data_IF_099545097474
#
_entry.id   IF_099545097474
#
_cell.length_a   1.000
_cell.length_b   1.000
_cell.length_c   1.000
_cell.angle_alpha   90.00
_cell.angle_beta   90.00
_cell.angle_gamma   90.00
#
_symmetry.space_group_name_H-M   'P 1'
#
loop_
_entity.id
_entity.type
_entity.pdbx_description
1 polymer ?
#
# COMPACT_ATOMS: atom_id res chain seq x y z
N UNK A 1 4.93 -37.50 37.95
CA UNK A 1 5.75 -38.47 38.24
C UNK A 1 6.32 -37.42 36.87
N UNK A 2 7.99 -36.77 37.35
CA UNK A 2 9.10 -36.86 37.55
C UNK A 2 9.71 -37.65 36.17
N UNK A 3 10.55 -36.70 36.03
CA UNK A 3 11.95 -36.03 36.19
C UNK A 3 12.75 -35.09 35.15
N UNK A 4 13.14 -34.03 35.40
CA UNK A 4 14.15 -33.56 36.34
C UNK A 4 15.85 -34.15 36.11
N UNK A 5 16.29 -33.55 35.13
CA UNK A 5 17.89 -33.89 35.69
C UNK A 5 18.80 -32.39 34.37
N UNK A 6 18.87 -31.02 34.61
CA UNK A 6 20.06 -30.92 35.62
C UNK A 6 21.71 -31.05 35.21
N UNK A 7 22.36 -29.96 34.72
CA UNK A 7 23.77 -29.24 35.17
C UNK A 7 24.65 -30.08 34.20
N UNK A 8 25.81 -29.39 33.48
CA UNK A 8 27.07 -28.94 34.45
C UNK A 8 27.50 -27.52 33.39
N UNK A 9 28.09 -26.74 34.18
CA UNK A 9 29.30 -25.81 33.89
C UNK A 9 30.61 -26.52 33.77
N UNK A 10 31.35 -25.81 32.49
CA UNK A 10 32.58 -25.31 32.64
C UNK A 10 33.01 -23.91 32.32
N UNK A 11 33.71 -23.79 33.43
CA UNK A 11 34.76 -22.70 33.13
C UNK A 11 35.80 -22.83 32.96
N UNK A 12 36.48 -22.32 32.24
CA UNK A 12 38.01 -22.30 32.18
C UNK A 12 39.20 -20.89 32.13
N UNK A 13 39.70 -20.35 33.09
CA UNK A 13 40.40 -19.72 33.12
C UNK A 13 41.76 -19.99 33.08
N UNK A 14 42.52 -19.15 32.67
CA UNK A 14 44.11 -18.76 32.38
C UNK A 14 44.76 -18.65 31.51
N UNK A 15 45.40 -17.89 31.35
CA UNK A 15 46.32 -16.81 31.74
C UNK A 15 47.92 -16.36 31.00
N UNK A 16 47.28 -15.43 31.14
CA UNK A 16 49.38 -13.91 30.82
C UNK A 16 50.33 -14.83 30.47
N UNK A 17 50.88 -13.31 29.75
CA UNK A 17 52.46 -13.02 29.29
C UNK A 17 52.97 -13.99 27.75
N UNK A 18 53.75 -12.17 27.35
CA UNK A 18 54.54 -11.67 27.26
C UNK A 18 55.04 -11.00 26.33
N UNK A 19 55.09 -9.69 25.88
CA UNK A 19 56.36 -8.75 25.37
C UNK A 19 56.48 -8.83 23.66
N UNK A 20 56.39 -8.19 23.08
CA UNK A 20 57.08 -7.07 22.45
C UNK A 20 57.50 -7.35 20.88
N UNK A 21 57.17 -6.02 20.30
CA UNK A 21 57.92 -5.87 19.10
C UNK A 21 57.11 -4.38 18.55
N UNK A 22 58.29 -3.11 18.25
CA UNK A 22 57.59 -1.99 18.16
C UNK A 22 57.50 -2.15 16.71
N UNK A 23 56.42 -1.04 16.14
CA UNK A 23 56.88 -0.07 14.74
C UNK A 23 56.04 -0.71 13.65
N UNK A 24 54.58 0.12 13.57
CA UNK A 24 54.64 0.91 12.23
C UNK A 24 53.10 1.71 12.45
N UNK A 25 53.34 3.17 12.53
CA UNK A 25 52.37 3.82 12.41
C UNK A 25 51.30 4.17 10.92
N UNK A 26 50.37 3.32 10.91
CA UNK A 26 49.57 3.74 9.53
C UNK A 26 48.22 5.42 10.21
N UNK A 27 49.00 6.40 9.92
CA UNK A 27 47.89 7.51 9.82
C UNK A 27 46.40 6.68 9.01
N UNK A 28 45.48 6.07 9.40
CA UNK A 28 44.42 5.88 8.75
C UNK A 28 43.85 7.94 9.63
N UNK A 29 42.87 8.80 8.33
CA UNK A 29 42.53 9.72 8.86
C UNK A 29 41.58 9.42 9.59
N UNK A 30 41.21 9.87 10.69
CA UNK A 30 39.91 10.40 11.44
C UNK A 30 39.20 11.42 10.79
N UNK A 31 38.36 11.43 10.23
CA UNK A 31 37.55 12.22 9.90
C UNK A 31 36.37 11.66 10.64
N UNK A 32 36.75 13.31 11.90
CA UNK A 32 35.54 13.55 12.82
C UNK A 32 34.36 14.09 11.77
N UNK A 33 33.93 13.49 11.32
CA UNK A 33 32.19 13.72 11.96
C UNK A 33 31.84 14.90 13.00
N UNK A 34 32.61 16.01 12.97
CA UNK A 34 31.59 16.64 14.13
C UNK A 34 29.82 16.85 14.06
N UNK A 35 29.54 16.11 14.45
CA UNK A 35 28.19 16.24 15.31
C UNK A 35 27.98 17.57 16.48
N UNK A 36 28.30 18.62 15.36
CA UNK A 36 27.39 19.90 16.36
C UNK A 36 25.86 19.54 16.82
N UNK A 37 26.58 18.99 18.52
CA UNK A 37 25.08 18.75 18.97
C UNK A 37 24.38 19.79 18.93
N UNK A 38 23.14 20.33 18.33
CA UNK A 38 22.55 21.80 18.25
C UNK A 38 22.09 22.05 20.00
N UNK A 39 22.08 22.87 20.16
CA UNK A 39 22.06 23.24 21.58
C UNK A 39 20.68 23.56 21.33
N UNK A 40 19.59 22.93 22.75
CA UNK A 40 18.03 23.41 22.74
C UNK A 40 18.03 24.55 22.45
N UNK A 41 17.35 25.29 22.18
CA UNK A 41 17.18 26.79 22.22
C UNK A 41 16.44 27.11 23.42
N UNK A 42 17.14 27.91 23.98
CA UNK A 42 16.34 28.43 25.05
C UNK A 42 15.36 29.49 25.04
N UNK A 43 14.20 28.65 25.98
CA UNK A 43 13.02 29.16 25.81
C UNK A 43 12.71 30.19 26.90
N UNK A 44 11.59 31.15 26.41
CA UNK A 44 11.50 32.03 27.72
C UNK A 44 9.76 31.46 29.04
N UNK A 45 9.50 32.37 29.39
CA UNK A 45 8.27 32.56 30.14
C UNK A 45 6.97 31.77 29.25
N UNK A 46 6.98 32.39 28.15
CA UNK A 46 5.59 31.84 27.45
C UNK A 46 6.35 30.76 26.32
N UNK A 47 6.87 30.18 26.57
CA UNK A 47 7.57 28.95 26.04
C UNK A 47 7.72 29.27 24.98
N UNK A 48 8.07 30.24 24.29
CA UNK A 48 8.65 30.66 23.26
C UNK A 48 10.21 30.55 22.91
N UNK A 49 10.63 30.42 21.59
CA UNK A 49 12.46 30.42 21.39
C UNK A 49 12.43 32.05 21.52
N UNK A 50 14.00 32.03 22.54
CA UNK A 50 14.43 32.91 23.15
C UNK A 50 15.44 33.49 21.90
N UNK A 51 15.56 34.63 21.57
CA UNK A 51 15.92 35.00 20.71
C UNK A 51 16.79 36.59 21.04
N UNK A 52 18.10 36.90 21.28
CA UNK A 52 19.02 37.58 22.28
C UNK A 52 19.93 38.06 21.31
N UNK A 53 20.19 39.28 21.30
CA UNK A 53 21.05 41.16 20.62
C UNK A 53 21.20 41.69 21.64
N UNK A 54 22.01 41.00 22.56
CA UNK A 54 22.57 41.88 23.34
C UNK A 54 21.77 42.53 24.37
N UNK A 55 21.23 43.16 25.17
CA UNK A 55 20.01 43.49 25.84
C UNK A 55 18.82 43.41 25.64
N UNK A 56 18.35 43.67 23.91
CA UNK A 56 17.06 43.31 23.26
C UNK A 56 17.06 41.67 22.97
N UNK A 57 15.74 41.35 23.56
CA UNK A 57 15.27 39.85 23.74
C UNK A 57 14.09 39.86 23.38
N UNK A 58 14.09 38.47 22.22
CA UNK A 58 12.45 38.43 21.48
C UNK A 58 12.14 37.52 21.84
N UNK A 59 10.92 36.91 22.29
CA UNK A 59 10.41 35.69 22.84
C UNK A 59 9.89 35.43 21.60
N UNK A 60 9.36 34.17 20.50
CA UNK A 60 8.93 34.02 19.30
C UNK A 60 8.47 32.87 19.64
N UNK A 61 7.15 32.59 19.58
CA UNK A 61 6.38 31.12 19.98
C UNK A 61 5.20 31.32 18.64
N UNK A 62 5.12 29.75 18.29
CA UNK A 62 3.71 29.47 17.91
C UNK A 62 2.67 29.22 18.41
N UNK A 63 1.17 29.71 18.35
CA UNK A 63 0.11 29.11 19.69
C UNK A 63 -0.69 28.97 18.80
N UNK A 64 -1.23 27.38 19.35
CA UNK A 64 -2.43 26.85 18.57
C UNK A 64 -3.50 26.33 19.11
N UNK A 65 -3.31 27.23 20.55
CA UNK A 65 -4.55 26.48 21.89
C UNK A 65 -6.12 27.21 21.53
N UNK A 66 -6.42 26.57 21.24
CA UNK A 66 -8.14 27.33 20.74
C UNK A 66 -8.45 27.90 19.27
N UNK A 67 -7.28 28.36 18.56
CA UNK A 67 -7.15 29.22 17.87
C UNK A 67 -6.20 28.31 16.84
N UNK A 68 -6.71 28.81 15.21
CA UNK A 68 -5.46 28.23 14.07
C UNK A 68 -3.95 28.94 14.34
N UNK A 69 -3.43 28.23 14.10
CA UNK A 69 -1.84 28.59 14.54
C UNK A 69 -1.51 29.46 13.74
N UNK A 70 -0.64 30.61 14.86
CA UNK A 70 -0.40 32.05 14.48
C UNK A 70 1.05 32.38 15.24
N UNK A 71 1.20 33.22 14.74
CA UNK A 71 2.78 33.39 15.71
C UNK A 71 2.52 34.88 17.27
N UNK A 72 3.37 34.57 18.14
CA UNK A 72 2.73 35.53 19.02
C UNK A 72 4.45 36.00 19.65
N UNK A 73 4.91 36.88 19.83
CA UNK A 73 5.81 37.60 19.91
C UNK A 73 5.46 38.45 21.08
N UNK A 74 6.88 38.44 22.65
CA UNK A 74 6.99 39.43 23.46
C UNK A 74 8.45 39.63 23.20
N UNK A 75 8.53 41.16 23.70
CA UNK A 75 9.95 42.12 23.29
C UNK A 75 10.36 42.53 24.89
N UNK A 76 11.42 42.42 25.38
CA UNK A 76 12.18 43.01 26.07
C UNK A 76 13.25 43.43 25.32
N UNK A 77 13.63 44.78 26.35
CA UNK A 77 15.33 45.47 26.28
C UNK A 77 15.74 46.04 28.03
N UNK A 78 16.98 45.48 28.31
CA UNK A 78 17.46 46.12 29.45
C UNK A 78 16.28 45.44 30.63
N UNK A 79 15.97 44.64 30.13
CA UNK A 79 15.26 43.43 31.44
C UNK A 79 13.83 44.22 31.38
N UNK A 80 13.54 45.11 30.69
CA UNK A 80 12.32 45.19 30.92
C UNK A 80 11.44 45.38 29.68
N UNK A 81 9.83 45.08 29.63
CA UNK A 81 9.09 44.48 28.70
C UNK A 81 8.92 45.92 27.63
N UNK A 82 8.74 45.65 26.73
CA UNK A 82 8.69 46.68 25.54
C UNK A 82 7.24 46.73 25.12
N UNK A 83 6.48 47.84 24.81
CA UNK A 83 5.41 47.80 24.53
C UNK A 83 5.34 47.12 23.13
N UNK A 84 4.28 46.50 22.70
CA UNK A 84 4.27 46.03 20.90
C UNK A 84 4.09 47.21 20.22
N UNK A 85 3.59 48.11 20.31
CA UNK A 85 3.70 49.36 19.77
C UNK A 85 4.86 50.19 19.16
N UNK A 86 6.01 50.16 19.74
CA UNK A 86 7.20 50.74 19.76
C UNK A 86 8.26 49.70 19.38
N UNK A 87 7.58 48.46 18.45
CA UNK A 87 8.58 47.84 17.77
C UNK A 87 7.92 47.31 16.46
N UNK A 88 8.41 47.69 15.30
CA UNK A 88 8.07 47.36 13.85
C UNK A 88 9.08 45.62 13.98
N UNK A 89 8.31 44.65 13.32
CA UNK A 89 8.54 43.28 13.55
C UNK A 89 8.01 42.67 12.04
N UNK A 90 8.69 42.09 11.08
CA UNK A 90 8.78 41.36 10.02
C UNK A 90 9.49 40.32 10.16
N UNK A 91 8.43 38.76 9.76
CA UNK A 91 9.07 37.84 9.93
C UNK A 91 8.75 37.26 8.36
N UNK A 92 9.76 36.12 8.08
CA UNK A 92 9.95 35.69 6.56
C UNK A 92 10.14 34.38 6.85
N UNK A 93 8.76 33.21 6.65
CA UNK A 93 9.04 31.72 6.81
C UNK A 93 9.88 31.37 5.13
N UNK A 94 10.74 30.93 5.09
CA UNK A 94 11.17 30.04 3.60
C UNK A 94 10.73 28.68 3.46
N UNK A 95 9.87 27.96 3.34
CA UNK A 95 9.75 26.85 3.02
C UNK A 95 10.66 26.21 2.06
N UNK A 96 10.29 24.58 1.96
CA UNK A 96 11.24 23.80 1.21
C UNK A 96 10.17 24.48 -0.46
N UNK A 97 11.35 24.75 -1.07
CA UNK A 97 11.56 24.96 -2.57
C UNK A 97 11.62 26.55 -2.65
N UNK A 98 12.05 27.20 -1.68
CA UNK A 98 12.20 28.59 -1.76
C UNK A 98 10.68 29.21 -1.27
N UNK A 99 9.79 28.88 -1.46
CA UNK A 99 8.37 29.60 -1.39
C UNK A 99 8.47 30.51 0.51
N UNK A 100 7.89 31.91 0.20
CA UNK A 100 8.37 32.80 1.37
C UNK A 100 6.94 33.39 1.39
N UNK A 101 6.62 33.07 3.39
CA UNK A 101 5.49 33.70 3.55
C UNK A 101 6.41 34.95 4.43
N UNK A 102 5.29 35.83 3.95
CA UNK A 102 5.53 36.99 5.24
C UNK A 102 4.87 37.32 5.98
N UNK A 103 4.62 37.30 7.37
CA UNK A 103 3.99 37.64 8.14
C UNK A 103 4.22 38.70 8.73
N UNK A 104 2.91 39.93 8.66
CA UNK A 104 2.74 41.09 9.21
C UNK A 104 2.52 40.65 10.72
N UNK A 105 2.44 42.12 12.00
CA UNK A 105 2.36 41.88 12.70
C UNK A 105 1.23 43.09 13.49
N UNK A 106 0.33 42.72 14.33
CA UNK A 106 -0.45 43.67 14.81
C UNK A 106 -0.37 43.53 17.04
N UNK A 107 -0.49 44.89 16.87
CA UNK A 107 -0.30 44.70 18.58
C UNK A 107 -1.78 43.84 19.40
N UNK A 108 -1.71 42.92 20.45
CA UNK A 108 -2.50 42.54 20.78
C UNK A 108 -2.08 42.24 22.45
N UNK A 109 -2.84 43.42 23.52
CA UNK A 109 -2.19 43.23 24.94
C UNK A 109 -0.69 43.94 24.82
N UNK A 110 -0.01 42.44 25.32
CA UNK A 110 1.20 43.08 25.90
C UNK A 110 1.84 42.12 24.62
N UNK A 111 1.54 41.59 23.69
CA UNK A 111 2.62 40.80 22.90
C UNK A 111 1.94 41.34 21.13
N UNK A 112 3.00 40.89 19.85
CA UNK A 112 2.21 41.01 18.80
C UNK A 112 2.19 39.68 18.18
N UNK A 113 0.76 39.97 18.05
CA UNK A 113 0.00 38.95 16.96
C UNK A 113 0.35 38.58 15.47
N UNK A 114 0.82 37.61 15.05
CA UNK A 114 0.77 37.66 13.49
C UNK A 114 -0.69 37.72 13.01
N UNK A 115 -0.34 38.30 11.41
CA UNK A 115 -1.78 38.59 11.29
C UNK A 115 -1.78 37.19 9.63
N UNK A 116 -1.24 36.35 9.83
CA UNK A 116 -1.34 35.59 9.04
C UNK A 116 -0.83 33.70 9.64
N UNK A 117 -2.41 33.10 9.27
CA UNK A 117 -2.13 31.26 10.17
C UNK A 117 -0.83 30.51 9.37
N UNK A 118 -0.23 30.14 10.37
CA UNK A 118 0.99 29.35 10.00
C UNK A 118 1.07 27.82 9.48
N UNK A 119 0.59 27.36 8.37
CA UNK A 119 0.01 26.23 8.16
C UNK A 119 0.97 25.06 8.30
N UNK A 120 0.79 24.01 8.66
CA UNK A 120 1.69 22.61 8.76
C UNK A 120 1.95 22.31 7.00
N UNK A 121 3.47 21.81 6.93
CA UNK A 121 4.05 21.60 8.31
C UNK A 121 5.26 22.26 8.61
N UNK A 122 4.98 22.62 10.34
CA UNK A 122 5.94 23.77 10.43
C UNK A 122 7.48 23.43 10.08
N UNK A 123 7.36 23.63 9.03
CA UNK A 123 9.27 23.33 8.51
C UNK A 123 9.31 24.32 7.29
N UNK A 124 10.25 25.12 8.25
CA UNK A 124 10.63 26.28 7.27
C UNK A 124 12.24 26.94 8.41
N UNK A 125 12.60 27.99 7.22
CA UNK A 125 13.66 28.76 7.77
C UNK A 125 13.05 29.79 8.46
N UNK A 126 13.25 30.41 9.53
CA UNK A 126 12.65 31.53 10.07
C UNK A 126 13.55 32.65 10.08
N UNK A 127 13.30 34.00 9.21
CA UNK A 127 14.22 35.05 9.18
C UNK A 127 13.51 36.05 10.10
N UNK A 128 13.88 36.48 11.10
CA UNK A 128 12.77 37.77 11.53
C UNK A 128 14.32 38.85 11.58
N UNK A 129 13.44 40.37 11.67
CA UNK A 129 13.78 41.68 11.66
C UNK A 129 12.93 42.32 12.45
N UNK A 130 13.34 42.90 13.34
CA UNK A 130 12.84 43.85 14.45
C UNK A 130 13.64 45.19 15.13
N UNK A 131 12.92 45.81 14.55
CA UNK A 131 13.04 47.17 14.58
C UNK A 131 12.64 48.36 15.85
N UNK A 132 13.62 48.64 16.87
CA UNK A 132 13.15 49.47 18.01
C UNK A 132 14.18 50.57 18.05
N UNK A 133 13.41 51.75 18.73
CA UNK A 133 14.42 53.17 19.14
C UNK A 133 15.18 53.01 18.09
N UNK A 134 15.41 52.97 16.78
CA UNK A 134 16.29 53.18 15.91
C UNK A 134 17.56 52.37 15.31
N UNK A 135 17.38 51.39 16.43
CA UNK A 135 18.31 50.12 16.04
C UNK A 135 17.40 48.86 15.34
N UNK A 136 18.26 48.50 14.54
CA UNK A 136 17.46 46.84 13.76
C UNK A 136 18.14 45.46 14.14
N UNK A 137 17.31 44.92 14.75
CA UNK A 137 17.96 43.51 15.43
C UNK A 137 17.12 42.25 14.26
N UNK A 138 18.20 41.29 14.01
CA UNK A 138 18.00 40.31 13.26
C UNK A 138 18.53 38.77 13.43
N UNK A 139 17.51 38.05 13.44
CA UNK A 139 17.93 36.41 13.38
C UNK A 139 17.74 35.87 12.17
N UNK A 140 18.14 34.62 12.43
CA UNK A 140 17.85 33.38 11.11
C UNK A 140 18.07 31.97 11.60
N UNK A 141 16.85 31.30 12.12
CA UNK A 141 16.90 29.83 12.59
C UNK A 141 16.10 28.78 11.85
N UNK A 142 16.46 27.81 11.62
CA UNK A 142 16.23 26.76 10.80
C UNK A 142 14.92 25.95 12.14
N UNK A 143 13.26 25.63 11.82
CA UNK A 143 12.50 25.24 12.34
C UNK A 143 12.00 24.02 11.50
N UNK A 144 12.52 23.03 11.80
CA UNK A 144 12.29 22.15 11.15
C UNK A 144 12.08 20.83 11.51
N UNK A 145 10.12 20.70 10.64
CA UNK A 145 9.90 19.63 11.25
C UNK A 145 9.58 18.79 10.21
N UNK A 146 10.23 16.97 10.30
CA UNK A 146 9.59 16.51 9.64
C UNK A 146 10.32 16.71 7.94
N UNK A 147 11.58 17.23 8.08
CA UNK A 147 12.43 17.26 7.22
C UNK A 147 13.48 16.13 7.19
N UNK A 148 14.32 15.60 6.41
CA UNK A 148 15.94 16.12 6.23
C UNK A 148 16.23 15.94 4.91
N UNK A 149 17.94 15.77 4.81
CA UNK A 149 18.72 15.82 3.45
C UNK A 149 19.06 14.18 3.28
N UNK A 150 18.73 14.06 2.60
CA UNK A 150 19.24 12.31 1.63
C UNK A 150 20.22 12.71 1.26
N UNK A 151 21.54 12.74 0.63
CA UNK A 151 22.40 12.90 -0.95
C UNK A 151 22.04 12.04 -1.74
N UNK A 152 22.00 12.02 -3.08
CA UNK A 152 21.43 11.05 -3.97
C UNK A 152 22.10 9.87 -4.15
N UNK A 153 24.01 9.84 -3.64
CA UNK A 153 24.24 8.38 -3.89
C UNK A 153 23.23 7.19 -2.86
N UNK A 154 23.20 8.10 -1.56
CA UNK A 154 22.61 7.31 -0.76
C UNK A 154 20.94 7.11 -0.96
N UNK A 155 20.16 8.02 -1.36
CA UNK A 155 18.77 8.06 -2.05
C UNK A 155 19.00 6.71 -2.83
N UNK A 156 20.11 6.49 -4.02
CA UNK A 156 19.71 5.49 -4.92
C UNK A 156 20.21 4.23 -4.05
N UNK A 157 21.68 4.02 -3.29
CA UNK A 157 21.66 2.79 -2.94
C UNK A 157 20.42 2.05 -1.84
N UNK A 158 19.45 3.11 -1.01
CA UNK A 158 18.26 2.97 -0.19
C UNK A 158 17.40 2.43 -1.52
N UNK A 159 17.83 2.88 -2.84
CA UNK A 159 16.40 2.78 -3.72
C UNK A 159 15.27 3.19 -3.43
N UNK A 160 15.40 4.31 -3.43
CA UNK A 160 14.44 5.56 -3.14
C UNK A 160 13.72 6.09 -4.54
N UNK A 161 12.60 6.09 -4.51
CA UNK A 161 11.93 6.08 -5.85
C UNK A 161 11.03 7.53 -5.87
N UNK A 162 10.58 8.25 -6.50
CA UNK A 162 9.97 9.15 -6.77
C UNK A 162 9.16 10.02 -7.72
N UNK A 163 7.92 10.01 -7.77
CA UNK A 163 6.93 10.41 -8.99
C UNK A 163 6.48 11.50 -8.53
N UNK A 164 6.11 12.28 -9.24
CA UNK A 164 5.42 13.12 -9.48
C UNK A 164 3.67 13.06 -9.08
N UNK A 165 3.40 13.95 -7.84
CA UNK A 165 1.63 13.53 -7.89
C UNK A 165 0.96 14.09 -8.53
N UNK A 166 0.00 13.77 -9.10
CA UNK A 166 -0.89 14.09 -10.28
C UNK A 166 -2.56 13.38 -10.18
N UNK A 167 -2.98 13.36 -11.58
CA UNK A 167 -4.40 12.83 -11.70
C UNK A 167 -3.91 11.36 -11.51
N UNK A 168 -5.19 10.86 -11.41
CA UNK A 168 -5.21 9.06 -11.60
C UNK A 168 -6.87 8.88 -11.74
N UNK A 169 -7.00 7.30 -12.34
CA UNK A 169 -8.32 6.82 -12.28
C UNK A 169 -8.40 5.50 -10.70
N UNK A 170 -9.13 6.12 -9.92
CA UNK A 170 -9.54 5.39 -8.75
C UNK A 170 -10.62 4.40 -8.96
N UNK A 171 -10.47 3.18 -8.96
CA UNK A 171 -11.39 2.07 -9.52
C UNK A 171 -11.80 1.62 -7.79
N UNK A 172 -13.48 1.97 -7.79
CA UNK A 172 -14.55 1.40 -7.18
C UNK A 172 -14.52 -0.03 -7.38
N UNK A 173 -14.46 -0.85 -6.23
CA UNK A 173 -14.37 -2.45 -6.51
C UNK A 173 -15.32 -3.09 -5.40
N UNK A 174 -16.32 -3.99 -5.91
CA UNK A 174 -16.71 -4.84 -4.99
C UNK A 174 -15.76 -6.34 -4.44
N UNK A 175 -15.60 -6.88 -3.05
CA UNK A 175 -15.41 -7.34 -3.01
C UNK A 175 -16.16 -8.64 -2.91
N UNK A 176 -16.70 -10.10 -3.16
CA UNK A 176 -17.31 -10.54 -3.53
C UNK A 176 -16.19 -11.92 -3.07
N UNK A 177 -17.13 -13.45 -2.69
CA UNK A 177 -16.30 -14.83 -2.45
C UNK A 177 -17.21 -15.72 -3.56
N UNK A 178 -16.60 -16.73 -3.93
CA UNK A 178 -16.73 -17.83 -5.03
C UNK A 178 -16.57 -18.69 -5.22
N UNK A 179 -16.64 -19.88 -6.23
CA UNK A 179 -16.63 -21.26 -6.29
C UNK A 179 -16.04 -21.05 -7.88
N UNK A 180 -15.10 -22.59 -8.25
CA UNK A 180 -15.04 -22.52 -9.44
C UNK A 180 -15.96 -23.73 -9.77
N UNK A 181 -16.33 -23.76 -10.93
CA UNK A 181 -17.87 -24.80 -11.08
C UNK A 181 -17.12 -25.35 -12.67
N UNK A 182 -17.87 -26.58 -13.04
CA UNK A 182 -17.34 -27.01 -14.36
C UNK A 182 -18.19 -25.97 -15.30
N UNK A 183 -17.65 -25.77 -16.78
CA UNK A 183 -18.18 -25.46 -17.78
C UNK A 183 -18.95 -26.17 -19.01
N UNK A 184 -20.38 -26.25 -17.81
CA UNK A 184 -20.89 -27.16 -18.47
C UNK A 184 -21.54 -27.30 -20.26
N UNK A 185 -21.11 -25.99 -20.54
CA UNK A 185 -21.08 -25.82 -22.34
C UNK A 185 -19.93 -26.64 -23.02
N UNK A 186 -19.18 -26.81 -21.90
CA UNK A 186 -17.53 -27.90 -22.54
C UNK A 186 -17.73 -29.11 -21.86
N UNK A 187 -19.13 -29.95 -21.91
CA UNK A 187 -19.09 -31.30 -21.28
C UNK A 187 -19.75 -32.04 -22.36
N UNK A 188 -19.83 -32.94 -22.49
CA UNK A 188 -20.21 -34.20 -23.35
C UNK A 188 -20.52 -35.28 -22.63
N UNK A 189 -22.00 -35.78 -22.35
CA UNK A 189 -22.49 -36.75 -21.94
C UNK A 189 -22.37 -37.43 -23.20
N UNK A 190 -22.31 -39.13 -22.69
CA UNK A 190 -21.56 -39.84 -24.13
C UNK A 190 -22.47 -41.30 -24.23
N UNK A 191 -23.41 -41.61 -24.81
CA UNK A 191 -24.35 -42.54 -24.54
C UNK A 191 -24.02 -44.09 -25.90
N UNK A 192 -24.76 -44.72 -25.90
CA UNK A 192 -24.47 -45.42 -26.59
C UNK A 192 -25.44 -45.49 -27.94
N UNK A 193 -25.75 -45.33 -29.41
CA UNK A 193 -26.60 -45.11 -30.52
C UNK A 193 -27.24 -46.62 -29.98
N UNK A 194 -27.22 -47.47 -30.14
CA UNK A 194 -28.04 -48.76 -29.68
C UNK A 194 -27.68 -49.80 -29.01
N UNK A 195 -28.75 -49.74 -28.56
CA UNK A 195 -28.89 -51.08 -26.90
C UNK A 195 -27.93 -51.87 -27.33
N UNK A 196 -26.76 -52.22 -26.56
CA UNK A 196 -26.31 -53.53 -26.81
C UNK A 196 -25.43 -53.88 -25.21
N UNK A 197 -24.56 -54.90 -25.09
CA UNK A 197 -23.39 -55.24 -24.11
C UNK A 197 -22.56 -55.03 -24.37
N UNK A 198 -21.94 -54.37 -23.73
CA UNK A 198 -20.29 -53.93 -23.67
C UNK A 198 -19.66 -54.94 -23.41
N UNK A 199 -18.55 -55.29 -24.21
CA UNK A 199 -17.43 -55.67 -24.58
C UNK A 199 -16.15 -55.50 -23.82
N UNK A 200 -15.46 -54.54 -24.39
CA UNK A 200 -14.71 -53.50 -23.78
C UNK A 200 -15.30 -51.99 -23.62
N UNK A 201 -14.29 -51.67 -22.19
CA UNK A 201 -14.14 -50.30 -21.87
C UNK A 201 -12.34 -49.88 -21.92
N UNK A 202 -12.28 -48.95 -23.41
CA UNK A 202 -10.41 -48.57 -23.14
C UNK A 202 -10.38 -47.06 -22.26
N UNK A 203 -10.92 -46.78 -21.01
CA UNK A 203 -10.84 -45.63 -20.49
C UNK A 203 -11.41 -45.57 -19.36
N UNK A 204 -10.23 -45.15 -18.32
CA UNK A 204 -11.02 -44.67 -16.74
C UNK A 204 -10.96 -43.36 -16.80
N UNK A 205 -11.71 -43.32 -15.39
CA UNK A 205 -11.89 -42.02 -14.75
C UNK A 205 -10.88 -41.34 -14.59
N UNK A 206 -10.05 -39.76 -15.09
CA UNK A 206 -9.04 -39.32 -14.99
C UNK A 206 -8.67 -39.23 -16.08
N UNK A 207 -8.74 -40.42 -17.38
CA UNK A 207 -7.74 -40.02 -18.18
C UNK A 207 -8.52 -38.86 -19.10
N UNK A 208 -7.11 -38.34 -19.83
CA UNK A 208 -7.26 -37.54 -20.78
C UNK A 208 -7.72 -38.41 -22.75
N UNK A 209 -8.57 -38.02 -23.22
CA UNK A 209 -8.93 -38.51 -24.37
C UNK A 209 -8.77 -37.45 -25.28
N UNK A 210 -8.76 -37.72 -26.49
CA UNK A 210 -8.94 -37.28 -27.90
C UNK A 210 -10.06 -37.70 -28.38
N UNK A 211 -10.60 -35.69 -28.83
CA UNK A 211 -11.75 -36.07 -29.94
C UNK A 211 -11.38 -37.42 -31.41
N UNK A 212 -12.55 -38.37 -31.03
CA UNK A 212 -12.62 -40.00 -32.05
C UNK A 212 -12.46 -40.70 -31.34
N UNK A 213 -11.30 -40.41 -29.79
CA UNK A 213 -10.95 -41.68 -29.20
C UNK A 213 -11.44 -42.52 -28.96
N UNK A 214 -11.39 -44.03 -29.10
CA UNK A 214 -12.39 -45.05 -28.68
C UNK A 214 -12.92 -45.18 -27.29
N UNK A 215 -13.83 -45.37 -27.01
CA UNK A 215 -14.11 -45.16 -25.11
C UNK A 215 -13.81 -46.65 -25.05
N UNK A 216 -15.48 -47.26 -25.98
CA UNK A 216 -15.35 -48.46 -25.42
C UNK A 216 -16.13 -49.28 -26.87
N UNK A 217 -16.15 -50.70 -26.39
CA UNK A 217 -16.79 -51.29 -27.80
C UNK A 217 -18.28 -51.68 -27.65
N UNK A 218 -19.22 -52.12 -28.10
CA UNK A 218 -20.71 -52.43 -27.66
C UNK A 218 -20.70 -53.36 -29.14
N UNK A 219 -21.63 -54.61 -28.29
CA UNK A 219 -21.93 -55.66 -29.71
C UNK A 219 -23.53 -55.03 -29.61
N UNK A 220 -24.35 -55.13 -30.66
CA UNK A 220 -25.60 -54.26 -30.57
C UNK A 220 -26.87 -55.59 -30.71
N UNK A 221 -27.67 -55.39 -29.39
CA UNK A 221 -28.82 -56.49 -29.08
C UNK A 221 -29.62 -56.92 -30.81
N UNK A 222 -29.21 -55.69 -31.59
CA UNK A 222 -30.43 -56.24 -32.83
C UNK A 222 -29.82 -56.55 -33.96
N UNK A 223 -28.07 -56.42 -34.19
CA UNK A 223 -28.00 -56.60 -34.88
C UNK A 223 -26.52 -58.18 -34.86
N UNK A 224 -26.37 -58.05 -33.33
CA UNK A 224 -25.16 -59.05 -32.95
C UNK A 224 -23.51 -58.71 -33.48
N UNK A 225 -23.60 -57.30 -34.26
CA UNK A 225 -22.57 -56.66 -34.62
C UNK A 225 -22.00 -55.72 -33.86
N UNK A 226 -20.57 -55.44 -33.47
CA UNK A 226 -19.95 -54.69 -32.52
C UNK A 226 -19.61 -53.54 -33.39
N UNK A 227 -19.82 -52.43 -32.45
CA UNK A 227 -19.48 -50.63 -33.01
C UNK A 227 -18.63 -50.57 -31.71
N UNK A 228 -18.12 -49.09 -32.15
CA UNK A 228 -17.43 -48.65 -30.72
C UNK A 228 -17.72 -46.82 -30.95
N UNK A 229 -17.99 -47.27 -29.34
CA UNK A 229 -18.05 -45.66 -28.81
C UNK A 229 -17.05 -44.50 -28.88
N UNK A 230 -16.93 -43.57 -29.39
CA UNK A 230 -15.53 -42.79 -29.69
C UNK A 230 -15.94 -41.08 -28.52
N UNK A 231 -14.90 -40.42 -28.03
CA UNK A 231 -14.86 -39.45 -27.54
C UNK A 231 -15.61 -38.64 -28.50
N UNK A 232 -16.76 -37.61 -28.23
CA UNK A 232 -17.30 -36.33 -29.16
C UNK A 232 -16.16 -34.89 -29.53
N UNK A 233 -15.67 -35.32 -27.79
CA UNK A 233 -14.81 -33.83 -27.97
C UNK A 233 -13.04 -34.48 -27.26
N UNK A 234 -12.48 -33.53 -26.88
CA UNK A 234 -11.13 -33.90 -26.22
C UNK A 234 -11.27 -33.58 -25.09
N UNK A 235 -10.87 -33.90 -24.19
CA UNK A 235 -10.98 -33.61 -22.70
C UNK A 235 -10.90 -34.85 -21.71
N UNK A 236 -10.96 -34.73 -20.45
CA UNK A 236 -10.94 -35.54 -19.27
C UNK A 236 -12.29 -36.88 -18.83
N UNK A 237 -12.25 -37.43 -18.86
CA UNK A 237 -13.10 -38.50 -18.58
C UNK A 237 -13.85 -38.44 -16.97
N UNK A 238 -14.39 -37.46 -16.87
CA UNK A 238 -15.34 -37.22 -15.11
C UNK A 238 -16.04 -38.17 -14.76
N UNK A 239 -16.96 -39.31 -15.59
CA UNK A 239 -17.53 -40.26 -15.01
C UNK A 239 -17.32 -41.14 -15.88
N UNK A 240 -17.26 -42.19 -15.24
CA UNK A 240 -17.73 -43.36 -15.99
C UNK A 240 -18.51 -44.50 -15.79
N UNK A 241 -20.15 -45.26 -16.10
CA UNK A 241 -20.89 -45.71 -15.81
C UNK A 241 -21.04 -46.81 -16.35
N UNK A 242 -19.67 -47.39 -17.52
CA UNK A 242 -19.42 -48.40 -18.23
C UNK A 242 -18.77 -49.57 -17.89
N UNK A 243 -19.70 -50.40 -17.34
CA UNK A 243 -18.46 -51.53 -17.72
C UNK A 243 -18.39 -52.50 -18.21
N UNK A 244 -17.81 -53.76 -18.73
CA UNK A 244 -17.88 -54.79 -19.66
C UNK A 244 -18.69 -55.66 -19.07
N UNK A 245 -19.60 -56.70 -19.99
CA UNK A 245 -21.04 -57.29 -19.74
C UNK A 245 -22.28 -55.96 -19.29
N UNK A 246 -22.27 -55.63 -19.15
CA UNK A 246 -23.44 -54.66 -18.84
C UNK A 246 -23.69 -54.40 -20.03
N UNK A 247 -25.51 -54.19 -20.22
CA UNK A 247 -25.92 -53.48 -20.98
C UNK A 247 -26.33 -52.00 -20.98
N UNK A 248 -26.33 -51.39 -21.92
CA UNK A 248 -26.28 -50.05 -22.62
C UNK A 248 -27.75 -49.29 -22.07
N UNK A 249 -28.76 -49.72 -22.19
CA UNK A 249 -30.10 -49.44 -21.96
C UNK A 249 -30.22 -47.95 -21.83
N UNK A 250 -29.76 -47.44 -23.07
CA UNK A 250 -30.42 -45.54 -23.47
C UNK A 250 -29.62 -44.98 -22.19
N UNK A 251 -28.90 -45.60 -21.26
CA UNK A 251 -28.01 -44.65 -20.38
C UNK A 251 -26.85 -44.14 -20.82
N UNK A 252 -26.57 -43.12 -20.06
CA UNK A 252 -25.32 -42.04 -19.89
C UNK A 252 -24.11 -43.54 -19.41
N UNK A 253 -22.71 -43.76 -20.22
CA UNK A 253 -22.26 -44.66 -20.03
C UNK A 253 -20.46 -43.44 -19.73
N UNK A 254 -20.52 -42.60 -20.28
CA UNK A 254 -19.49 -41.52 -19.98
C UNK A 254 -19.71 -40.22 -20.36
N UNK A 255 -19.12 -39.12 -19.14
CA UNK A 255 -18.69 -38.00 -19.33
C UNK A 255 -17.34 -37.45 -19.39
N UNK A 256 -17.47 -36.50 -20.63
CA UNK A 256 -16.31 -36.43 -21.14
C UNK A 256 -16.06 -34.20 -20.68
N UNK A 257 -15.10 -34.37 -19.87
CA UNK A 257 -15.25 -32.49 -19.60
C UNK A 257 -13.90 -31.50 -20.06
N UNK A 258 -13.90 -31.10 -21.16
CA UNK A 258 -12.72 -29.76 -21.16
C UNK A 258 -12.57 -28.97 -20.73
N UNK A 259 -11.36 -28.70 -19.79
CA UNK A 259 -11.29 -27.59 -18.13
C UNK A 259 -10.58 -26.66 -19.41
N UNK A 260 -10.37 -26.53 -20.45
CA UNK A 260 -9.54 -25.72 -20.87
C UNK A 260 -9.99 -24.37 -20.30
N UNK A 261 -11.70 -24.00 -20.42
CA UNK A 261 -12.55 -22.96 -19.48
C UNK A 261 -12.94 -23.52 -18.64
N UNK A 262 -13.15 -22.75 -17.10
CA UNK A 262 -14.26 -22.92 -15.85
C UNK A 262 -14.83 -21.80 -15.98
N UNK A 263 -16.28 -22.25 -15.44
CA UNK A 263 -16.46 -21.07 -14.99
C UNK A 263 -16.23 -20.81 -13.44
N UNK A 264 -16.26 -19.21 -12.95
CA UNK A 264 -16.41 -18.89 -11.41
C UNK A 264 -18.17 -18.43 -11.44
N UNK A 265 -18.32 -18.91 -10.18
CA UNK A 265 -19.90 -18.29 -9.54
C UNK A 265 -19.27 -17.66 -8.72
N UNK A 266 -19.38 -15.78 -8.48
CA UNK A 266 -19.37 -14.88 -7.34
C UNK A 266 -20.94 -14.91 -6.55
N UNK A 267 -20.52 -14.50 -5.45
CA UNK A 267 -21.63 -14.18 -4.70
C UNK A 267 -21.87 -13.16 -4.40
N UNK A 268 -22.67 -12.18 -5.15
CA UNK A 268 -22.99 -10.97 -4.95
C UNK A 268 -24.67 -10.36 -4.21
N UNK A 269 -24.16 -10.15 -3.04
CA UNK A 269 -25.31 -9.64 -1.75
C UNK A 269 -26.09 -8.20 -2.71
N UNK A 270 -27.46 -8.10 -1.90
CA UNK A 270 -28.10 -7.28 -2.32
C UNK A 270 -27.86 -6.12 -2.30
N UNK A 271 -26.87 -5.56 -0.95
CA UNK A 271 -26.52 -4.06 -1.05
C UNK A 271 -25.33 -3.84 -2.01
N UNK A 272 -24.80 -4.75 -2.80
CA UNK A 272 -23.64 -4.42 -4.15
C UNK A 272 -24.58 -4.92 -5.46
N UNK A 273 -25.89 -5.31 -5.23
CA UNK A 273 -26.38 -5.96 -6.71
C UNK A 273 -26.55 -4.83 -7.19
N UNK A 274 -26.98 -3.78 -7.57
CA UNK A 274 -27.44 -2.71 -8.05
C UNK A 274 -25.87 -1.99 -8.87
N UNK A 275 -24.81 -2.03 -8.12
CA UNK A 275 -23.32 -1.61 -8.81
C UNK A 275 -22.93 -2.53 -9.85
N UNK A 276 -23.52 -3.88 -9.33
CA UNK A 276 -22.26 -5.15 -10.29
C UNK A 276 -23.25 -5.13 -11.59
N UNK A 277 -22.92 -5.11 -12.84
CA UNK A 277 -23.56 -5.13 -13.93
C UNK A 277 -22.27 -6.37 -15.41
N UNK A 278 -23.28 -6.88 -16.08
CA UNK A 278 -22.54 -7.61 -17.23
C UNK A 278 -21.86 -7.23 -17.87
N UNK A 279 -20.37 -7.38 -18.48
CA UNK A 279 -19.34 -6.38 -18.74
C UNK A 279 -18.45 -6.30 -18.06
N UNK A 280 -18.64 -5.88 -16.60
CA UNK A 280 -17.90 -5.43 -15.20
C UNK A 280 -16.07 -6.03 -15.51
N UNK A 281 -15.88 -5.56 -15.55
CA UNK A 281 -13.98 -6.22 -15.10
C UNK A 281 -13.69 -7.14 -13.60
N UNK A 282 -13.36 -8.02 -13.11
CA UNK A 282 -12.93 -8.93 -12.14
C UNK A 282 -11.75 -9.36 -12.12
N UNK A 283 -11.39 -9.68 -10.97
CA UNK A 283 -10.18 -10.08 -11.07
C UNK A 283 -10.41 -11.44 -9.85
N UNK A 284 -10.26 -12.32 -9.94
CA UNK A 284 -10.16 -13.46 -9.41
C UNK A 284 -8.79 -14.35 -8.35
N UNK A 285 -9.22 -14.64 -7.68
CA UNK A 285 -7.61 -14.98 -6.70
C UNK A 285 -7.73 -16.18 -5.64
N UNK A 286 -6.92 -17.17 -5.89
CA UNK A 286 -7.56 -18.18 -4.79
C UNK A 286 -6.54 -17.79 -3.51
N UNK A 287 -7.02 -18.26 -2.19
CA UNK A 287 -6.69 -17.95 -0.79
C UNK A 287 -5.09 -18.05 -0.50
N UNK A 288 -4.75 -18.87 -1.53
CA UNK A 288 -3.21 -18.56 -1.01
C UNK A 288 -2.31 -17.86 -1.79
N UNK A 289 -3.00 -16.93 -2.93
CA UNK A 289 -2.63 -16.43 -3.92
C UNK A 289 -1.62 -16.68 -4.86
N UNK A 290 -1.39 -18.02 -5.05
CA UNK A 290 -0.91 -19.03 -6.08
C UNK A 290 -1.47 -18.44 -7.74
N UNK A 291 -2.56 -18.37 -7.66
CA UNK A 291 -3.42 -18.26 -8.90
C UNK A 291 -4.26 -17.00 -9.15
N UNK A 292 -4.12 -16.05 -9.80
CA UNK A 292 -4.81 -14.78 -10.03
C UNK A 292 -5.28 -14.72 -11.51
N UNK A 293 -6.40 -14.38 -11.58
CA UNK A 293 -6.94 -14.20 -12.87
C UNK A 293 -7.82 -12.91 -13.13
N UNK A 294 -7.37 -12.22 -14.34
CA UNK A 294 -8.23 -11.54 -14.58
C UNK A 294 -9.68 -12.27 -15.93
N UNK A 295 -11.09 -11.35 -15.76
CA UNK A 295 -11.96 -11.96 -16.17
C UNK A 295 -13.04 -10.75 -16.51
N UNK A 296 -14.16 -11.41 -17.07
CA UNK A 296 -15.61 -10.12 -17.42
C UNK A 296 -16.57 -10.67 -16.56
N UNK A 297 -17.74 -9.83 -15.75
CA UNK A 297 -19.01 -10.56 -15.86
C UNK A 297 -19.90 -11.19 -17.04
N UNK A 298 -19.79 -12.22 -17.04
CA UNK A 298 -20.45 -12.56 -18.20
C UNK A 298 -22.16 -12.40 -18.24
N UNK A 299 -22.38 -12.64 -17.24
CA UNK A 299 -23.83 -13.03 -16.75
C UNK A 299 -24.55 -12.98 -15.04
N UNK A 300 -25.44 -12.52 -15.08
CA UNK A 300 -26.29 -12.68 -13.12
C UNK A 300 -26.96 -13.51 -13.51
N UNK A 301 -26.90 -14.30 -12.54
CA UNK A 301 -28.14 -15.06 -12.39
C UNK A 301 -29.28 -14.70 -12.24
N UNK A 302 -30.98 -15.10 -12.28
CA UNK A 302 -32.05 -14.34 -12.36
C UNK A 302 -32.65 -14.70 -11.18
N UNK A 303 -31.96 -15.71 -10.36
CA UNK A 303 -32.19 -16.48 -8.99
C UNK A 303 -31.33 -16.24 -7.88
N UNK A 304 -31.82 -15.83 -6.67
CA UNK A 304 -31.32 -15.79 -5.31
C UNK A 304 -31.39 -16.62 -5.19
N UNK A 305 -30.09 -17.48 -4.68
CA UNK A 305 -29.28 -18.43 -3.49
C UNK A 305 -30.21 -17.82 -2.10
N UNK A 306 -29.83 -19.32 -1.60
CA UNK A 306 -30.82 -19.57 0.08
C UNK A 306 -29.83 -18.30 0.55
N UNK A 307 -28.52 -17.88 0.81
CA UNK A 307 -28.21 -16.80 1.32
C UNK A 307 -28.44 -15.15 0.63
N UNK A 308 -29.41 -15.43 -0.08
CA UNK A 308 -29.90 -13.71 -0.88
C UNK A 308 -28.83 -13.25 -1.51
N UNK A 309 -27.65 -14.01 -1.68
CA UNK A 309 -27.09 -13.48 -3.00
C UNK A 309 -27.46 -14.01 -4.30
N UNK A 310 -26.76 -13.15 -5.58
CA UNK A 310 -26.83 -13.56 -7.26
C UNK A 310 -25.61 -13.75 -7.55
N UNK A 311 -25.49 -15.25 -7.80
CA UNK A 311 -24.97 -15.34 -8.86
C UNK A 311 -24.20 -14.70 -10.20
N UNK A 312 -22.87 -14.14 -10.13
CA UNK A 312 -22.14 -13.55 -10.87
C UNK A 312 -20.93 -14.81 -11.69
N UNK A 313 -21.69 -14.46 -13.29
CA UNK A 313 -20.78 -15.44 -13.55
C UNK A 313 -19.58 -15.28 -13.99
N UNK A 314 -18.46 -15.82 -14.22
CA UNK A 314 -17.05 -15.12 -14.92
C UNK A 314 -16.62 -16.41 -15.81
N UNK A 315 -16.42 -16.67 -17.24
CA UNK A 315 -15.75 -17.55 -17.69
C UNK A 315 -14.11 -17.18 -17.83
N UNK A 316 -13.67 -18.49 -17.35
CA UNK A 316 -11.79 -18.20 -16.98
C UNK A 316 -11.39 -19.03 -18.14
N UNK A 317 -10.40 -18.58 -19.08
CA UNK A 317 -9.45 -19.71 -19.63
C UNK A 317 -8.65 -20.33 -18.62
N UNK A 318 -8.25 -21.55 -18.17
CA UNK A 318 -7.42 -22.35 -17.49
C UNK A 318 -6.53 -23.16 -18.22
N UNK A 319 -5.61 -22.97 -18.93
CA UNK A 319 -4.51 -23.80 -20.12
C UNK A 319 -3.48 -24.50 -19.51
N UNK A 320 -3.44 -23.86 -18.07
CA UNK A 320 -2.56 -24.79 -17.10
C UNK A 320 -2.96 -26.00 -16.12
N UNK A 321 -4.59 -25.77 -16.07
CA UNK A 321 -5.45 -26.45 -15.26
C UNK A 321 -5.34 -26.52 -13.80
N UNK A 322 -4.73 -24.78 -13.31
CA UNK A 322 -4.36 -24.41 -11.91
C UNK A 322 -5.78 -24.22 -11.17
N UNK A 323 -7.12 -23.98 -11.83
CA UNK A 323 -8.29 -23.63 -11.12
C UNK A 323 -9.35 -24.94 -11.88
N UNK A 324 -9.31 -25.77 -10.45
CA UNK A 324 -9.85 -26.82 -10.30
C UNK A 324 -11.23 -26.93 -9.78
N UNK A 325 -12.60 -27.21 -10.28
CA UNK A 325 -13.99 -27.35 -9.94
C UNK A 325 -13.90 -27.51 -8.63
N UNK A 326 -14.90 -27.07 -7.52
CA UNK A 326 -14.98 -26.77 -6.22
C UNK A 326 -13.62 -26.33 -5.47
N UNK A 327 -13.04 -25.45 -6.31
CA UNK A 327 -12.13 -24.29 -5.12
C UNK A 327 -12.84 -23.43 -5.53
N UNK A 328 -12.63 -22.73 -3.97
CA UNK A 328 -13.44 -21.44 -3.32
C UNK A 328 -12.06 -20.15 -3.93
N UNK A 329 -12.50 -18.82 -4.29
CA UNK A 329 -11.79 -18.00 -4.06
C UNK A 329 -12.58 -16.48 -4.15
N UNK A 330 -11.70 -15.57 -4.17
CA UNK A 330 -12.03 -14.07 -3.96
C UNK A 330 -11.99 -13.68 -5.10
N UNK A 331 -13.11 -12.63 -5.35
CA UNK A 331 -12.97 -11.72 -6.79
C UNK A 331 -13.00 -10.09 -6.06
N UNK A 332 -12.48 -9.19 -6.88
CA UNK A 332 -12.90 -8.02 -7.03
C UNK A 332 -13.39 -7.57 -8.21
N UNK A 333 -14.87 -7.37 -7.94
CA UNK A 333 -15.37 -6.73 -9.37
C UNK A 333 -15.55 -4.92 -8.98
N UNK A 334 -15.27 -4.87 -10.80
CA UNK A 334 -15.17 -3.08 -10.76
C UNK A 334 -16.59 -2.99 -11.18
N UNK A 335 -16.66 -1.82 -10.04
CA UNK A 335 -18.01 -1.29 -10.61
C UNK A 335 -18.86 0.46 -10.51
N UNK A 336 -17.08 0.88 -10.56
CA UNK A 336 -16.83 2.50 -11.02
C UNK A 336 -15.38 2.93 -11.06
N UNK A 337 -15.54 4.13 -12.17
CA UNK A 337 -14.49 4.72 -12.19
C UNK A 337 -14.42 6.17 -12.19
N UNK A 338 -13.09 6.43 -11.57
CA UNK A 338 -13.82 7.81 -11.16
C UNK A 338 -12.24 8.77 -11.58
N UNK A 339 -12.11 9.56 -12.60
CA UNK A 339 -10.80 10.46 -12.42
C UNK A 339 -10.51 11.83 -11.61
N UNK A 340 -9.69 11.43 -10.89
CA UNK A 340 -9.04 12.25 -9.58
C UNK A 340 -8.27 13.41 -10.34
N UNK A 341 -8.13 14.70 -9.71
CA UNK A 341 -7.42 15.95 -9.94
C UNK A 341 -5.80 15.47 -9.61
N UNK A 342 -5.97 14.53 -8.59
CA UNK A 342 -4.76 15.05 -7.79
C UNK A 342 -4.98 13.50 -6.69
N UNK A 343 -3.74 12.18 -7.12
CA UNK A 343 -3.67 11.51 -6.25
C UNK A 343 -2.29 10.83 -6.08
N UNK A 344 -2.02 9.94 -5.01
CA UNK A 344 -1.10 9.68 -4.77
C UNK A 344 -0.85 7.94 -4.56
N UNK A 345 0.19 7.06 -4.91
CA UNK A 345 0.42 5.91 -4.74
C UNK A 345 0.98 5.55 -3.09
N UNK A 346 -0.72 4.52 -3.52
CA UNK A 346 -0.66 4.26 -1.75
C UNK A 346 0.55 3.51 -0.98
N UNK A 347 1.58 3.26 -2.32
CA UNK A 347 3.19 2.53 -1.41
C UNK A 347 4.04 4.05 -0.72
N UNK A 348 3.58 5.18 -1.24
CA UNK A 348 4.17 6.32 -0.86
C UNK A 348 3.91 6.76 0.63
N UNK A 349 2.43 6.20 1.38
CA UNK A 349 2.05 6.84 2.67
C UNK A 349 2.72 6.18 3.34
N UNK A 350 2.93 6.91 3.97
CA UNK A 350 3.64 6.57 5.74
C UNK A 350 2.83 7.46 6.93
N UNK A 351 2.47 6.66 8.42
CA UNK A 351 2.00 7.30 9.06
C UNK A 351 3.44 7.67 9.83
N UNK A 352 2.92 9.14 9.97
CA UNK A 352 3.93 10.27 10.64
C UNK A 352 3.19 11.01 11.71
N UNK A 353 3.36 10.61 13.39
CA UNK A 353 2.71 10.99 14.43
C UNK A 353 0.71 10.86 13.75
N UNK A 354 -0.07 11.96 14.52
CA UNK A 354 -1.10 11.31 14.21
C UNK A 354 -2.07 11.55 12.54
N UNK A 355 -0.72 11.44 11.61
CA UNK A 355 -1.67 12.12 10.28
C UNK A 355 -0.66 10.71 9.19
N UNK A 356 -1.38 10.91 8.53
CA UNK A 356 -1.41 10.13 7.25
C UNK A 356 -0.23 11.48 6.02
N UNK A 357 0.92 10.73 5.79
CA UNK A 357 1.61 11.56 5.18
C UNK A 357 2.41 10.88 3.90
N UNK A 358 2.77 11.70 3.08
CA UNK A 358 3.68 11.36 2.19
C UNK A 358 5.26 12.37 2.30
N UNK A 359 6.34 11.50 1.74
CA UNK A 359 7.83 12.58 1.68
C UNK A 359 7.95 13.42 0.36
N UNK A 360 7.78 14.72 0.41
CA UNK A 360 7.86 15.46 -1.00
C UNK A 360 9.61 15.75 -1.38
N UNK A 361 10.13 15.61 -2.26
CA UNK A 361 11.16 15.99 -2.40
C UNK A 361 12.14 16.91 -3.39
N UNK A 362 12.82 17.86 -2.93
CA UNK A 362 12.95 18.88 -3.70
C UNK A 362 14.50 18.68 -3.75
N UNK A 363 15.27 18.37 -4.91
CA UNK A 363 16.62 17.84 -4.03
C UNK A 363 17.09 17.23 -4.02
N UNK A 364 18.22 17.30 -2.88
CA UNK A 364 18.37 16.30 -1.89
C UNK A 364 17.27 16.29 -0.28
N UNK A 365 16.62 17.62 -0.60
CA UNK A 365 15.89 17.44 0.70
C UNK A 365 14.31 16.91 0.56
N UNK A 366 13.88 16.10 1.58
CA UNK A 366 12.60 15.27 1.78
C UNK A 366 12.05 15.59 2.90
N UNK A 367 10.19 16.11 2.39
CA UNK A 367 9.93 16.80 3.69
C UNK A 367 8.53 15.90 3.95
N UNK A 368 7.84 15.92 4.89
CA UNK A 368 6.40 15.81 5.34
C UNK A 368 5.51 16.09 4.75
N UNK A 369 4.77 15.31 4.14
CA UNK A 369 3.11 16.05 3.59
C UNK A 369 2.60 15.47 4.28
N UNK A 370 1.17 16.01 4.98
CA UNK A 370 0.09 16.03 5.94
C UNK A 370 -0.77 15.86 4.71
N UNK A 371 -1.90 14.87 4.16
CA UNK A 371 -2.53 14.34 3.29
C UNK A 371 -3.88 14.74 4.26
N UNK A 372 -5.11 15.43 3.42
CA UNK A 372 -6.19 14.92 3.08
C UNK A 372 -6.68 13.94 2.29
N UNK A 373 -7.09 12.64 2.53
CA UNK A 373 -7.52 11.73 1.55
C UNK A 373 -8.89 11.79 1.59
N UNK A 374 -8.84 11.86 -0.10
CA UNK A 374 -10.58 10.65 -0.20
C UNK A 374 -10.98 9.30 -1.18
N UNK A 375 -10.81 8.88 -1.96
CA UNK A 375 -11.40 7.75 -2.39
C UNK A 375 -9.80 7.48 -2.88
N UNK A 376 -10.49 5.91 -2.58
CA UNK A 376 -9.21 4.72 -2.75
C UNK A 376 -9.12 3.60 -3.35
N UNK A 377 -8.22 2.87 -4.17
CA UNK A 377 -8.42 1.57 -4.64
C UNK A 377 -7.23 1.15 -4.00
N UNK A 378 -7.09 -0.05 -4.49
CA UNK A 378 -5.49 -1.02 -4.33
C UNK A 378 -4.28 -0.71 -4.94
N UNK A 379 -4.27 0.71 -5.55
CA UNK A 379 -2.99 1.28 -6.03
C UNK A 379 -2.70 2.59 -5.45
N UNK A 380 -3.80 3.57 -5.54
CA UNK A 380 -3.91 4.98 -6.07
C UNK A 380 -5.31 5.50 -4.56
N UNK A 381 -4.60 6.48 -3.59
CA UNK A 381 -5.46 7.59 -2.97
C UNK A 381 -5.56 8.56 -3.45
N UNK A 382 -6.87 9.35 -3.50
CA UNK A 382 -7.43 10.84 -3.83
C UNK A 382 -6.78 11.51 -2.80
N UNK A 383 -6.51 12.72 -3.09
CA UNK A 383 -5.85 13.99 -2.35
C UNK A 383 -6.29 15.22 -2.41
N UNK A 384 -7.21 15.51 -1.36
CA UNK A 384 -8.21 16.54 -1.42
C UNK A 384 -7.65 17.88 -0.71
N UNK A 385 -6.30 17.84 0.04
CA UNK A 385 -5.26 18.76 0.32
C UNK A 385 -3.91 18.09 1.00
N UNK A 386 -3.25 18.95 1.16
CA UNK A 386 -1.92 18.59 2.08
C UNK A 386 -0.87 18.64 0.73
N UNK A 387 -0.64 18.50 -0.41
CA UNK A 387 0.24 18.23 -1.54
C UNK A 387 -0.33 19.33 -2.60
N UNK A 388 0.57 19.60 -3.37
CA UNK A 388 0.49 20.51 -4.70
C UNK A 388 0.28 19.41 -6.12
N UNK A 389 -0.27 19.95 -7.20
CA UNK A 389 -0.08 18.24 -8.15
C UNK A 389 1.20 18.90 -9.01
N UNK A 390 1.98 17.89 -10.00
CA UNK A 390 3.27 17.49 -9.29
C UNK A 390 4.13 17.58 -8.89
N UNK A 391 3.77 17.97 -7.40
CA UNK A 391 4.57 17.79 -6.44
C UNK A 391 5.41 16.29 -6.54
N UNK A 392 6.95 16.37 -6.20
CA UNK A 392 7.82 14.85 -6.03
C UNK A 392 7.51 14.51 -4.85
N UNK A 393 7.08 12.87 -4.47
CA UNK A 393 6.86 12.24 -4.05
C UNK A 393 7.70 11.25 -3.47
N UNK A 394 7.98 9.72 -2.77
CA UNK A 394 8.91 8.77 -2.41
C UNK A 394 7.67 8.20 -2.39
N UNK A 395 7.73 7.03 -3.82
CA UNK A 395 6.61 6.40 -4.02
C UNK A 395 7.59 5.08 -3.06
N UNK A 396 8.59 4.69 -3.16
CA UNK A 396 9.32 3.30 -2.41
C UNK A 396 10.40 3.37 -2.02
N UNK A 397 10.27 2.65 -0.58
CA UNK A 397 11.27 2.68 0.71
C UNK A 397 10.78 4.23 1.55
N UNK A 398 10.29 4.75 1.02
CA UNK A 398 9.80 6.10 2.41
C UNK A 398 9.84 5.74 3.82
N UNK A 399 9.70 4.73 4.13
CA UNK A 399 10.06 4.45 5.84
C UNK A 399 11.26 5.24 6.00
N UNK A 400 12.18 4.70 5.04
CA UNK A 400 13.50 4.90 5.70
C UNK A 400 14.44 6.46 5.61
N UNK A 401 13.26 7.23 4.91
CA UNK A 401 13.16 8.40 5.43
C UNK A 401 12.18 8.94 6.70
N UNK A 402 11.23 8.38 7.15
CA UNK A 402 10.61 8.32 8.49
C UNK A 402 11.36 7.85 9.27
N UNK A 403 12.41 6.69 9.18
CA UNK A 403 13.43 6.71 10.16
C UNK A 403 14.55 7.82 10.83
N UNK A 404 14.89 7.86 9.19
CA UNK A 404 16.00 9.03 9.71
C UNK A 404 15.41 10.27 10.24
N UNK A 405 14.52 10.90 9.66
CA UNK A 405 13.65 12.35 10.51
C UNK A 405 13.00 11.85 11.85
N UNK A 406 12.84 10.77 12.39
CA UNK A 406 12.67 10.30 13.70
C UNK A 406 13.78 10.06 14.48
N UNK A 407 15.19 9.59 13.85
CA UNK A 407 16.04 9.50 14.39
C UNK A 407 16.45 11.11 15.10
N UNK A 408 16.62 11.51 13.89
CA UNK A 408 17.09 13.20 14.08
C UNK A 408 16.24 14.31 15.22
N UNK A 409 15.18 13.87 15.11
CA UNK A 409 13.91 14.27 16.30
C UNK A 409 14.19 13.48 17.77
N UNK A 410 14.41 12.45 18.08
CA UNK A 410 14.91 11.53 18.66
C UNK A 410 16.55 12.07 19.97
N UNK A 411 17.05 12.85 19.27
CA UNK A 411 17.77 13.46 19.63
C UNK A 411 17.76 15.16 20.38
N UNK A 412 16.29 15.43 20.46
CA UNK A 412 15.95 16.80 20.29
C UNK A 412 15.26 16.51 22.13
N UNK A 413 14.55 15.36 22.53
CA UNK A 413 13.82 14.46 23.25
C UNK A 413 14.41 13.98 24.56
N UNK A 414 16.04 14.47 24.58
CA UNK A 414 17.20 14.16 26.25
C UNK A 414 16.95 14.96 27.42
#
# INVERSE_FOLDING_TARGET
>A
MNNIKCIWFVAFVLGLTGCGGASERNVADQIEHGESAEVEPAKGIHGGRLLIDNDFVLEHSIFETGVPPEFRVWVINDGAPIAPKDVNLEVTLTRLGGIKDEIGFRQQDDFLRGDTVIYEPHSFVVTIEARHAGQTHRWQYDNFEGRTRIGPDVAQAFGLEAEGAGSATIKDTVAVYGRVVPNTEMMRAVSARFDGVIQSVNVSIGDTVRKGQVLATIESNESLKSYTITAPIGGLVTERLANPGEQTAGRQLFTITDNSTVWVELAVFPSDRMAVRPGAAVVVEVPDGAVKREGIIDRLNTTVETNQSVLARVVLDNPDGALLPGMYLSGEIQVAEHTVPLAVKRSGLQAFRDFTVVYAQIGDEYEVRMLELGRQDGQWIEVLGGLDPGTRYVTTNSYLIKADIEKSGASHDH
#
